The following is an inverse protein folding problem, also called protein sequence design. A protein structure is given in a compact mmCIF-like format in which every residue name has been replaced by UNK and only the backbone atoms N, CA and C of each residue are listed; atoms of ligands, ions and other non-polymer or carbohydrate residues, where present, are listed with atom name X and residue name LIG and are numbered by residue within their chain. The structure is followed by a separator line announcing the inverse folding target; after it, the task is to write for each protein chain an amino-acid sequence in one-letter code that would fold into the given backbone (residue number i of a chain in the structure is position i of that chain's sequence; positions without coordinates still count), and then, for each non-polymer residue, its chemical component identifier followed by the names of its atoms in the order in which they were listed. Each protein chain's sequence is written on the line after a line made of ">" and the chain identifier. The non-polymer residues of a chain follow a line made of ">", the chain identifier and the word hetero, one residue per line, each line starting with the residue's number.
data_IF_146352115120
#
_entry.id   IF_146352115120
#
_cell.length_a   1.000
_cell.length_b   1.000
_cell.length_c   1.000
_cell.angle_alpha   90.00
_cell.angle_beta   90.00
_cell.angle_gamma   90.00
#
_symmetry.space_group_name_H-M   'P 1'
#
loop_
_entity.id
_entity.type
_entity.pdbx_description
1 polymer ?
#
# COMPACT_ATOMS: atom_id res chain seq x y z
N UNK A 1 28.41 1.66 17.18
CA UNK A 1 26.87 1.16 17.79
C UNK A 1 25.71 2.57 16.73
N UNK A 2 25.40 1.83 15.66
CA UNK A 2 24.18 2.21 14.87
C UNK A 2 22.92 2.10 15.33
N UNK A 3 22.65 3.49 15.84
CA UNK A 3 21.14 3.07 16.15
C UNK A 3 20.54 2.54 15.72
N UNK A 4 19.27 1.81 16.40
CA UNK A 4 18.50 1.14 15.56
C UNK A 4 17.50 2.39 15.23
N UNK A 5 16.54 2.20 13.79
CA UNK A 5 16.10 3.06 13.21
C UNK A 5 14.60 3.52 14.51
N UNK A 6 14.18 4.65 14.54
CA UNK A 6 12.88 4.78 15.35
C UNK A 6 12.06 3.99 15.29
N UNK A 7 11.33 3.38 16.08
CA UNK A 7 10.31 2.59 16.29
C UNK A 7 9.47 3.19 15.32
N UNK A 8 8.94 1.95 13.69
CA UNK A 8 7.81 2.48 13.39
C UNK A 8 6.34 2.82 14.22
N UNK A 9 6.42 2.42 15.21
CA UNK A 9 5.22 2.59 15.77
C UNK A 9 5.01 3.83 16.33
N UNK A 10 6.12 4.24 16.94
CA UNK A 10 6.45 5.48 16.95
C UNK A 10 5.63 7.19 16.03
N UNK A 11 5.79 6.51 14.79
CA UNK A 11 5.29 7.31 13.71
C UNK A 11 3.49 7.25 13.83
N UNK A 12 3.24 6.19 13.88
CA UNK A 12 1.88 5.93 13.87
C UNK A 12 0.83 6.33 14.49
N UNK A 13 1.28 6.16 15.64
CA UNK A 13 0.35 6.86 16.71
C UNK A 13 -0.05 8.19 16.51
N UNK A 14 0.43 8.90 15.14
CA UNK A 14 -0.04 10.39 14.90
C UNK A 14 -0.64 10.26 13.39
N UNK A 15 -1.28 9.64 13.72
CA UNK A 15 -2.43 9.63 12.07
C UNK A 15 -3.39 9.45 12.07
N UNK A 16 -4.13 10.54 11.26
CA UNK A 16 -5.67 10.48 11.52
C UNK A 16 -6.03 8.92 11.84
N UNK A 17 -5.80 7.56 10.65
CA UNK A 17 -6.07 6.48 10.71
C UNK A 17 -6.30 6.04 12.21
N UNK A 18 -5.19 6.31 12.85
CA UNK A 18 -5.03 5.66 14.37
C UNK A 18 -6.27 6.02 14.99
N UNK A 19 -6.29 7.52 15.15
CA UNK A 19 -7.56 8.13 16.54
C UNK A 19 -8.77 8.05 15.37
N UNK A 20 -9.28 7.56 14.65
CA UNK A 20 -10.39 7.28 13.58
C UNK A 20 -10.78 5.69 13.60
N UNK A 21 -9.59 4.65 13.53
CA UNK A 21 -10.04 3.63 13.42
C UNK A 21 -11.08 2.54 14.99
N UNK A 22 -11.86 1.66 14.08
CA UNK A 22 -12.27 1.04 15.39
C UNK A 22 -11.53 0.25 16.54
N UNK A 23 -11.84 -0.16 17.40
CA UNK A 23 -11.11 -1.33 18.08
C UNK A 23 -10.51 -2.17 17.09
N UNK A 24 -8.80 -2.57 17.62
CA UNK A 24 -8.47 -3.26 17.00
C UNK A 24 -8.87 -4.89 17.53
N UNK A 25 -8.68 -6.16 16.86
CA UNK A 25 -9.10 -7.20 16.95
C UNK A 25 -8.33 -7.76 18.30
N UNK A 26 -8.09 -8.90 19.59
CA UNK A 26 -7.37 -9.04 19.82
C UNK A 26 -6.95 -10.37 19.68
N UNK A 27 -5.00 -10.34 19.23
CA UNK A 27 -4.36 -11.52 18.95
C UNK A 27 -4.05 -12.42 19.81
N UNK A 28 -3.48 -13.58 19.31
CA UNK A 28 -2.69 -14.44 20.47
C UNK A 28 -1.68 -14.00 21.00
N UNK A 29 -1.64 -13.88 22.51
CA UNK A 29 -0.28 -13.96 23.21
C UNK A 29 0.69 -14.95 23.03
N UNK A 30 1.87 -14.51 22.86
CA UNK A 30 2.60 -15.87 22.43
C UNK A 30 3.51 -16.89 22.90
N UNK A 31 3.17 -17.23 24.22
CA UNK A 31 2.95 -18.28 25.45
C UNK A 31 1.59 -18.48 25.17
N UNK A 32 0.69 -18.59 24.34
CA UNK A 32 -0.43 -19.43 24.18
C UNK A 32 -0.44 -19.86 22.72
N UNK A 33 0.45 -20.26 22.00
CA UNK A 33 0.49 -21.14 20.68
C UNK A 33 0.89 -22.17 20.30
N UNK A 34 0.56 -22.71 19.04
CA UNK A 34 1.13 -24.04 18.95
C UNK A 34 2.41 -24.00 18.52
N UNK A 35 3.73 -24.99 18.31
CA UNK A 35 4.93 -25.06 18.13
C UNK A 35 5.05 -25.39 16.99
N UNK A 36 3.65 -26.14 16.34
CA UNK A 36 3.57 -26.34 14.84
C UNK A 36 2.42 -26.04 14.07
N UNK A 37 3.04 -25.80 12.98
CA UNK A 37 1.53 -25.26 11.74
C UNK A 37 1.89 -25.61 10.61
N UNK A 38 1.33 -25.98 9.62
CA UNK A 38 1.57 -25.91 8.03
C UNK A 38 1.91 -24.81 7.46
N UNK A 39 1.39 -23.42 8.18
CA UNK A 39 2.07 -22.49 6.93
C UNK A 39 2.17 -21.28 8.36
N UNK A 40 3.50 -20.84 8.41
CA UNK A 40 3.72 -19.64 8.69
C UNK A 40 3.70 -18.12 7.60
N UNK A 41 3.11 -17.16 7.96
CA UNK A 41 3.29 -15.94 7.31
C UNK A 41 3.80 -14.84 7.84
N UNK A 42 4.75 -14.48 7.23
CA UNK A 42 5.65 -13.06 7.74
C UNK A 42 5.37 -11.78 7.49
N UNK A 43 4.60 -10.84 8.10
CA UNK A 43 4.11 -9.73 7.68
C UNK A 43 2.57 -9.60 7.63
N UNK A 44 1.82 -8.92 8.70
CA UNK A 44 0.18 -8.94 9.03
C UNK A 44 0.12 -7.78 7.98
N UNK A 45 0.49 -7.84 6.94
CA UNK A 45 0.01 -6.47 5.81
C UNK A 45 -1.39 -7.52 4.62
N UNK A 46 -1.86 -6.54 3.82
CA UNK A 46 -3.00 -7.14 3.17
C UNK A 46 -2.67 -8.27 2.62
N UNK A 47 -1.39 -8.90 1.91
CA UNK A 47 -0.82 -9.60 1.28
C UNK A 47 -0.80 -10.59 2.27
N UNK A 48 -0.06 -10.57 3.39
CA UNK A 48 -0.33 -11.64 4.64
C UNK A 48 -1.41 -12.19 4.74
N UNK A 49 -2.34 -11.20 5.47
CA UNK A 49 -3.83 -11.18 5.85
C UNK A 49 -4.73 -12.07 4.81
N UNK A 50 -4.95 -11.44 3.42
CA UNK A 50 -5.41 -12.57 2.71
C UNK A 50 -4.93 -13.41 2.21
N UNK A 51 -3.80 -13.97 2.49
CA UNK A 51 -2.59 -14.94 2.09
C UNK A 51 -3.37 -16.54 3.70
N UNK A 52 -3.57 -15.70 4.60
CA UNK A 52 -3.61 -16.56 5.71
C UNK A 52 -5.38 -16.60 5.50
N UNK A 53 -6.50 -16.05 5.39
CA UNK A 53 -7.23 -16.06 5.04
C UNK A 53 -8.00 -16.96 4.09
N UNK A 54 -7.22 -16.94 3.18
CA UNK A 54 -7.31 -18.36 2.29
C UNK A 54 -7.40 -19.63 2.89
N UNK A 55 -5.78 -19.75 3.04
CA UNK A 55 -4.79 -21.18 3.51
C UNK A 55 -5.91 -21.28 4.88
N UNK A 56 -6.56 -20.66 5.47
CA UNK A 56 -7.21 -20.76 6.08
C UNK A 56 -8.83 -21.81 6.24
N UNK A 57 -8.97 -20.81 5.42
CA UNK A 57 -10.64 -21.71 4.63
C UNK A 57 -10.53 -22.91 4.02
N UNK A 58 -9.04 -22.82 3.54
CA UNK A 58 -8.47 -24.60 2.89
C UNK A 58 -8.22 -25.50 4.08
N UNK A 59 -8.35 -24.77 5.11
CA UNK A 59 -8.15 -26.07 6.14
C UNK A 59 -6.55 -26.13 6.70
N UNK A 60 -5.60 -25.25 6.31
CA UNK A 60 -4.32 -25.02 7.01
C UNK A 60 -4.49 -24.65 8.04
N UNK A 61 -3.56 -25.06 9.37
CA UNK A 61 -2.88 -24.29 10.04
C UNK A 61 -2.14 -23.22 10.14
N UNK A 62 -2.57 -22.22 10.47
CA UNK A 62 -1.52 -20.75 9.76
C UNK A 62 -1.11 -19.99 10.87
N UNK A 63 -0.03 -19.60 11.34
CA UNK A 63 0.27 -19.00 11.75
C UNK A 63 0.75 -17.67 11.36
N UNK A 64 0.14 -16.39 11.90
CA UNK A 64 0.64 -14.67 11.16
C UNK A 64 1.50 -14.01 12.37
N UNK A 65 2.71 -13.85 11.43
CA UNK A 65 3.32 -13.23 12.35
C UNK A 65 3.63 -11.54 12.04
N UNK A 66 3.39 -10.51 12.93
CA UNK A 66 3.81 -9.35 12.81
C UNK A 66 4.53 -8.62 13.56
N UNK A 67 5.47 -8.01 13.09
CA UNK A 67 6.99 -7.26 13.78
C UNK A 67 5.99 -6.42 14.58
N UNK A 68 5.06 -5.58 13.91
CA UNK A 68 4.83 -4.26 15.31
C UNK A 68 3.43 -4.76 15.03
N UNK A 69 2.48 -3.35 15.33
CA UNK A 69 0.93 -3.43 15.35
C UNK A 69 0.60 -3.68 13.39
N UNK A 70 -0.53 -4.28 13.51
CA UNK A 70 -1.41 -4.49 12.32
C UNK A 70 -1.58 -3.21 11.89
N UNK A 71 -1.24 -2.72 10.28
CA UNK A 71 -1.45 -1.60 9.95
C UNK A 71 -0.30 -0.66 10.18
N UNK A 72 0.88 -0.35 10.57
CA UNK A 72 1.44 0.16 11.13
C UNK A 72 2.51 0.37 9.86
N UNK A 73 2.13 -0.68 8.92
CA UNK A 73 3.11 -0.36 7.68
C UNK A 73 2.40 0.10 6.12
N UNK A 74 2.61 0.37 4.99
CA UNK A 74 2.06 0.55 3.94
C UNK A 74 0.65 0.21 3.79
N UNK A 75 0.02 -0.79 4.25
CA UNK A 75 -1.21 -1.48 4.13
C UNK A 75 -2.07 -0.32 4.87
N UNK A 76 -1.60 -0.19 5.97
CA UNK A 76 -2.61 0.69 7.03
C UNK A 76 -2.12 2.47 7.39
N UNK A 77 -1.84 2.70 6.18
CA UNK A 77 -0.92 4.44 6.49
C UNK A 77 -1.54 4.87 4.95
N UNK A 78 -1.52 4.41 3.80
CA UNK A 78 -1.94 4.39 2.32
C UNK A 78 -2.81 5.83 2.22
N UNK A 79 -3.19 5.86 1.42
CA UNK A 79 -4.45 7.41 0.62
C UNK A 79 -5.75 6.63 1.08
N UNK A 80 -5.81 5.41 1.02
CA UNK A 80 -7.12 4.43 0.82
C UNK A 80 -7.77 4.30 -0.46
N UNK A 81 -7.14 4.37 -1.74
CA UNK A 81 -7.90 4.95 -2.79
C UNK A 81 -7.21 2.90 -3.41
N UNK A 82 -8.37 2.17 -3.92
CA UNK A 82 -8.59 1.27 -4.14
C UNK A 82 -8.64 1.23 -6.24
N UNK A 83 -8.01 0.98 -7.06
CA UNK A 83 -8.40 1.14 -8.30
C UNK A 83 -7.78 -0.18 -9.00
N UNK A 84 -7.93 -0.23 -10.18
CA UNK A 84 -7.70 -1.35 -11.29
C UNK A 84 -5.75 -1.08 -11.87
N UNK A 85 -5.50 -2.28 -11.70
CA UNK A 85 -4.04 -2.11 -12.32
C UNK A 85 -3.46 -2.67 -11.23
N UNK A 86 -2.05 -2.53 -11.83
CA UNK A 86 -0.43 -2.88 -11.41
C UNK A 86 0.50 -1.40 -11.37
N UNK A 87 1.47 -1.20 -10.70
CA UNK A 87 2.39 -0.10 -10.21
C UNK A 87 3.36 -0.07 -12.03
N UNK A 88 3.21 -1.15 -12.33
CA UNK A 88 3.58 -0.57 -13.72
C UNK A 88 2.49 -0.58 -14.83
N UNK A 89 2.19 0.31 -15.86
CA UNK A 89 1.38 0.68 -16.88
C UNK A 89 1.20 -0.61 -17.96
N UNK A 90 -0.14 -0.91 -18.22
CA UNK A 90 0.01 -2.12 -19.54
C UNK A 90 0.95 -2.25 -20.23
N UNK A 91 1.33 -1.18 -21.40
CA UNK A 91 1.94 -1.22 -22.02
C UNK A 91 3.73 -1.65 -21.97
N UNK A 92 3.66 -1.08 -20.77
CA UNK A 92 5.10 -1.97 -20.15
C UNK A 92 5.36 -2.98 -19.44
N UNK A 93 4.33 -3.40 -19.16
CA UNK A 93 3.98 -4.49 -18.82
C UNK A 93 4.31 -5.78 -19.85
N UNK A 94 3.29 -5.47 -20.96
CA UNK A 94 2.96 -6.26 -22.02
C UNK A 94 4.56 -6.49 -22.58
N UNK A 95 5.21 -5.00 -22.82
CA UNK A 95 6.72 -4.90 -23.13
C UNK A 95 7.34 -5.81 -22.22
N UNK A 96 7.26 -5.68 -20.95
CA UNK A 96 8.19 -6.29 -20.46
C UNK A 96 8.06 -8.16 -20.45
N UNK A 97 6.74 -8.79 -20.06
CA UNK A 97 6.28 -10.04 -20.46
C UNK A 97 5.74 -10.99 -21.58
N UNK A 98 5.26 -9.77 -22.62
CA UNK A 98 4.60 -10.32 -23.56
C UNK A 98 2.84 -10.14 -23.28
N UNK A 99 2.40 -10.43 -24.86
CA UNK A 99 0.84 -9.65 -24.49
C UNK A 99 0.00 -10.54 -23.34
N UNK A 100 0.16 -12.38 -23.47
CA UNK A 100 -0.86 -13.47 -22.65
C UNK A 100 -0.07 -13.16 -21.53
N UNK A 101 0.64 -12.95 -21.22
CA UNK A 101 1.02 -12.39 -19.59
C UNK A 101 0.42 -11.17 -19.02
N UNK A 102 0.48 -10.22 -20.01
CA UNK A 102 -0.18 -8.99 -19.61
C UNK A 102 -1.61 -8.60 -19.62
N UNK A 103 -2.33 -9.41 -20.22
CA UNK A 103 -3.66 -10.06 -20.01
C UNK A 103 -4.25 -10.64 -19.02
N UNK A 104 -3.21 -12.15 -18.53
CA UNK A 104 -3.44 -13.14 -17.66
C UNK A 104 -3.55 -11.63 -16.19
N UNK A 105 -2.55 -11.13 -15.79
CA UNK A 105 -2.05 -9.77 -14.86
C UNK A 105 -3.30 -8.71 -15.12
N UNK A 106 -3.77 -8.23 -16.24
CA UNK A 106 -5.18 -7.56 -15.85
C UNK A 106 -6.10 -7.72 -15.29
N UNK A 107 -6.13 -9.47 -15.92
CA UNK A 107 -7.30 -10.10 -15.29
C UNK A 107 -7.24 -10.22 -13.74
N UNK A 108 -6.26 -10.58 -13.24
CA UNK A 108 -5.88 -10.57 -11.63
C UNK A 108 -5.64 -9.59 -10.95
N UNK A 109 -5.52 -7.96 -11.80
CA UNK A 109 -5.65 -6.65 -10.86
C UNK A 109 -7.16 -6.68 -10.93
N UNK A 110 -8.09 -7.15 -12.27
CA UNK A 110 -9.65 -7.17 -11.75
C UNK A 110 -9.58 -7.69 -10.75
N UNK A 111 -9.65 -8.94 -10.50
CA UNK A 111 -10.23 -9.95 -9.57
C UNK A 111 -9.94 -9.31 -8.52
N UNK A 112 -8.48 -8.76 -8.01
CA UNK A 112 -8.00 -8.30 -6.71
C UNK A 112 -8.69 -6.93 -6.45
N UNK A 113 -9.35 -6.02 -7.51
CA UNK A 113 -10.05 -5.17 -7.23
C UNK A 113 -11.44 -5.18 -6.57
N UNK A 114 -12.06 -6.49 -7.58
CA UNK A 114 -13.62 -7.37 -7.39
C UNK A 114 -13.44 -7.93 -5.44
N UNK A 115 -12.77 -8.65 -5.37
CA UNK A 115 -11.97 -9.17 -3.71
C UNK A 115 -12.14 -7.68 -2.99
N UNK A 116 -11.76 -6.71 -2.67
CA UNK A 116 -11.55 -5.19 -2.10
C UNK A 116 -13.16 -4.88 -2.10
N UNK A 117 -13.44 -4.34 -3.31
CA UNK A 117 -14.79 -4.08 -3.20
C UNK A 117 -16.26 -5.15 -2.48
N UNK A 118 -16.12 -6.24 -3.20
CA UNK A 118 -16.95 -7.08 -2.30
C UNK A 118 -16.85 -7.02 -0.63
N UNK A 119 -15.42 -6.86 -0.09
CA UNK A 119 -15.07 -6.63 1.32
C UNK A 119 -15.73 -5.83 1.91
N UNK A 120 -15.04 -4.74 1.59
CA UNK A 120 -15.90 -2.94 1.77
C UNK A 120 -17.21 -2.84 1.86
N UNK A 121 -17.89 -2.75 0.84
CA UNK A 121 -19.08 -3.05 1.04
C UNK A 121 -20.00 -3.66 2.02
N UNK A 122 -19.87 -4.77 2.43
CA UNK A 122 -20.51 -5.44 3.44
C UNK A 122 -20.53 -4.70 4.61
N UNK A 123 -21.77 -5.02 5.17
CA UNK A 123 -22.31 -4.59 6.48
C UNK A 123 -21.28 -5.09 7.83
N UNK A 124 -20.37 -6.06 7.57
CA UNK A 124 -18.85 -6.21 8.81
C UNK A 124 -17.85 -5.33 8.63
N UNK A 125 -18.13 -4.62 7.27
CA UNK A 125 -17.03 -3.81 6.85
C UNK A 125 -17.47 -2.63 7.21
N UNK A 126 -18.65 -2.23 7.76
CA UNK A 126 -19.13 -0.92 7.55
C UNK A 126 -17.88 0.44 8.34
N UNK A 127 -17.49 0.05 8.65
CA UNK A 127 -16.35 1.15 9.38
C UNK A 127 -15.03 1.38 8.51
N UNK A 128 -15.47 0.67 7.41
CA UNK A 128 -13.99 1.13 6.11
C UNK A 128 -14.98 2.16 5.72
N UNK A 129 -16.43 2.90 5.71
CA UNK A 129 -16.88 3.68 5.08
C UNK A 129 -16.56 4.02 3.59
N UNK A 130 -16.64 2.94 2.30
CA UNK A 130 -16.27 2.98 1.56
C UNK A 130 -16.84 4.26 0.19
N UNK A 131 -16.39 4.94 -0.19
CA UNK A 131 -16.91 6.06 -1.30
C UNK A 131 -16.66 5.18 -2.73
N UNK A 132 -17.64 5.34 -3.78
CA UNK A 132 -17.16 5.11 -4.80
C UNK A 132 -17.21 6.15 -6.02
N UNK A 133 -15.62 5.56 -6.73
CA UNK A 133 -15.35 6.88 -7.61
C UNK A 133 -14.01 6.59 -7.35
N UNK A 134 -13.39 6.87 -8.78
CA UNK A 134 -12.08 8.21 -8.31
C UNK A 134 -11.96 8.96 -9.30
N UNK A 135 -11.56 10.33 -9.57
CA UNK A 135 -10.96 10.87 -10.59
C UNK A 135 -9.68 10.94 -10.74
N UNK A 136 -9.18 10.73 -12.19
CA UNK A 136 -7.69 10.97 -12.45
C UNK A 136 -7.79 12.39 -13.30
N UNK A 137 -7.06 13.32 -12.85
CA UNK A 137 -6.75 14.41 -13.34
C UNK A 137 -5.44 14.86 -14.00
N UNK A 138 -5.35 15.19 -15.32
CA UNK A 138 -4.08 15.70 -15.80
C UNK A 138 -3.76 17.04 -16.47
N UNK A 139 -2.39 17.52 -15.73
CA UNK A 139 -1.98 18.73 -15.47
C UNK A 139 -1.46 19.47 -17.37
N UNK A 140 -1.54 18.01 -17.88
CA UNK A 140 -0.77 18.34 -19.59
C UNK A 140 -2.00 18.76 -20.35
N UNK A 141 -1.99 19.53 -20.76
CA UNK A 141 -2.39 20.21 -22.13
C UNK A 141 -2.40 18.69 -23.90
N UNK A 142 -1.31 18.35 -23.77
CA UNK A 142 -0.57 17.21 -24.76
C UNK A 142 -1.01 15.59 -24.58
N UNK A 143 -1.81 15.68 -22.94
CA UNK A 143 -2.03 14.49 -23.04
C UNK A 143 -3.59 14.26 -22.46
N UNK A 144 -4.79 14.53 -22.78
CA UNK A 144 -6.01 15.25 -22.54
C UNK A 144 -6.68 13.62 -22.01
N UNK A 145 -7.31 13.99 -21.30
CA UNK A 145 -8.30 12.97 -20.81
C UNK A 145 -10.03 13.56 -20.74
N UNK A 146 -10.68 12.45 -21.04
CA UNK A 146 -12.36 12.58 -21.93
C UNK A 146 -12.96 14.01 -21.19
N UNK A 147 -12.92 13.90 -20.13
CA UNK A 147 -13.60 15.29 -19.21
C UNK A 147 -12.52 16.49 -19.45
N UNK A 148 -12.89 18.01 -20.01
CA UNK A 148 -12.47 18.64 -20.59
C UNK A 148 -12.03 19.41 -19.41
N UNK A 149 -11.30 20.32 -19.94
CA UNK A 149 -11.02 21.61 -18.53
C UNK A 149 -12.11 22.64 -18.21
N UNK A 150 -12.81 23.00 -19.14
CA UNK A 150 -14.13 23.72 -18.84
C UNK A 150 -15.46 22.97 -18.25
N UNK A 151 -15.41 21.54 -17.67
CA UNK A 151 -15.85 20.87 -16.85
C UNK A 151 -15.57 20.12 -15.48
N UNK A 152 -14.66 20.15 -15.28
CA UNK A 152 -13.70 20.17 -13.91
C UNK A 152 -14.47 21.09 -12.84
N UNK A 153 -14.52 22.09 -13.12
CA UNK A 153 -15.65 22.72 -11.83
C UNK A 153 -16.64 21.85 -11.42
N UNK A 154 -17.26 21.43 -11.87
CA UNK A 154 -18.11 20.17 -11.31
C UNK A 154 -17.50 19.23 -10.11
N UNK A 155 -16.39 19.05 -10.15
CA UNK A 155 -15.28 18.26 -9.57
C UNK A 155 -14.46 18.83 -8.62
N UNK A 156 -13.67 19.59 -9.50
CA UNK A 156 -12.44 20.26 -8.57
C UNK A 156 -12.39 21.78 -9.37
N UNK A 157 -11.97 22.99 -8.23
CA UNK A 157 -12.00 24.17 -8.75
C UNK A 157 -10.38 24.73 -8.65
N UNK A 158 -9.70 24.36 -9.58
CA UNK A 158 -8.26 23.78 -9.82
C UNK A 158 -7.60 24.43 -10.95
N UNK A 159 -7.14 25.45 -11.16
CA UNK A 159 -6.79 25.90 -12.67
C UNK A 159 -5.53 25.46 -13.11
N UNK A 160 -4.61 24.81 -12.61
CA UNK A 160 -3.91 23.93 -13.33
C UNK A 160 -4.04 22.37 -13.77
N UNK A 161 -5.72 22.23 -13.36
CA UNK A 161 -5.68 20.96 -14.26
C UNK A 161 -6.40 21.30 -15.38
N UNK A 162 -5.90 20.39 -17.00
CA UNK A 162 -6.08 20.60 -17.93
C UNK A 162 -7.57 20.18 -18.77
N UNK A 163 -7.24 18.44 -17.79
CA UNK A 163 -8.55 17.74 -18.32
C UNK A 163 -8.48 16.52 -17.13
N UNK A 164 -9.77 15.73 -17.17
CA UNK A 164 -9.76 14.53 -16.33
C UNK A 164 -10.69 13.73 -16.52
N UNK A 165 -10.55 12.33 -15.92
CA UNK A 165 -11.03 11.16 -16.10
C UNK A 165 -12.02 10.30 -15.05
N UNK A 166 -13.25 9.89 -15.06
CA UNK A 166 -13.69 9.22 -13.74
C UNK A 166 -13.48 7.86 -14.06
N UNK A 167 -12.72 6.85 -13.38
CA UNK A 167 -13.13 5.72 -12.83
C UNK A 167 -13.97 5.11 -11.52
N UNK A 168 -15.21 4.40 -12.21
CA UNK A 168 -16.43 4.23 -11.59
C UNK A 168 -16.37 3.24 -10.76
N UNK A 169 -15.92 2.11 -11.33
CA UNK A 169 -14.85 0.95 -10.56
C UNK A 169 -14.12 1.15 -9.00
N UNK A 170 -13.32 2.14 -9.22
CA UNK A 170 -12.67 2.81 -8.56
C UNK A 170 -13.22 3.25 -7.34
N UNK A 171 -12.60 3.02 -5.60
CA UNK A 171 -13.26 3.48 -4.53
C UNK A 171 -12.80 3.82 -3.58
N UNK A 172 -12.53 4.44 -2.84
CA UNK A 172 -11.88 5.19 -1.43
C UNK A 172 -12.65 4.68 -0.15
N UNK A 173 -11.68 4.45 0.96
CA UNK A 173 -12.07 3.85 2.24
C UNK A 173 -11.04 4.12 3.15
N UNK A 174 -11.50 4.06 4.21
CA UNK A 174 -10.68 3.77 5.49
C UNK A 174 -9.79 2.96 5.71
N UNK A 175 -8.72 3.05 5.00
CA UNK A 175 -7.49 1.54 4.99
C UNK A 175 -6.82 0.42 6.22
N UNK A 176 -6.76 1.68 7.57
CA UNK A 176 -6.91 1.12 8.89
C UNK A 176 -7.52 -0.29 9.26
N UNK A 177 -8.95 0.24 9.05
CA UNK A 177 -10.53 -0.30 9.43
C UNK A 177 -10.83 -1.58 8.58
N UNK A 178 -10.31 -1.72 7.16
CA UNK A 178 -10.78 -2.81 6.28
C UNK A 178 -9.43 -3.70 6.80
N UNK A 179 -8.12 -3.15 7.20
CA UNK A 179 -7.10 -4.51 7.80
C UNK A 179 -7.37 -4.99 9.32
N UNK A 180 -8.32 -4.31 10.04
CA UNK A 180 -9.39 -4.45 11.42
C UNK A 180 -10.14 -5.59 11.32
N UNK A 181 -10.99 -5.20 9.88
CA UNK A 181 -11.58 -6.31 9.97
C UNK A 181 -11.59 -7.52 9.24
N UNK A 182 -10.38 -7.30 8.20
CA UNK A 182 -9.81 -8.34 7.95
C UNK A 182 -8.79 -9.54 8.62
N UNK A 183 -8.51 -8.52 9.61
CA UNK A 183 -8.10 -9.54 10.79
C UNK A 183 -8.75 -9.88 11.40
N UNK A 184 -10.32 -9.68 11.93
CA UNK A 184 -10.79 -10.43 12.53
C UNK A 184 -11.72 -11.54 11.90
N UNK A 185 -11.72 -11.23 10.59
CA UNK A 185 -12.21 -12.38 9.57
C UNK A 185 -11.15 -13.68 9.51
N UNK A 186 -9.84 -13.08 9.76
CA UNK A 186 -8.74 -13.95 9.97
C UNK A 186 -8.80 -14.81 11.17
N UNK A 187 -9.43 -14.19 12.33
CA UNK A 187 -9.24 -14.99 13.75
C UNK A 187 -10.50 -15.58 13.65
N UNK A 188 -11.67 -15.01 13.25
CA UNK A 188 -12.51 -16.67 13.63
C UNK A 188 -12.37 -17.27 11.96
N UNK A 189 -11.73 -17.50 11.24
CA UNK A 189 -11.28 -19.11 10.59
C UNK A 189 -10.20 -19.46 11.04
N UNK A 190 -9.86 -19.23 12.43
CA UNK A 190 -9.08 -20.43 13.09
C UNK A 190 -7.24 -19.96 12.66
N UNK A 191 -7.00 -18.52 11.94
CA UNK A 191 -5.56 -17.61 11.98
C UNK A 191 -5.00 -17.78 13.42
N UNK A 192 -4.00 -18.09 13.70
CA UNK A 192 -3.03 -17.90 14.59
C UNK A 192 -2.66 -16.48 14.95
N UNK A 193 -2.46 -15.69 14.92
CA UNK A 193 -2.31 -14.17 14.70
C UNK A 193 -1.29 -13.59 15.99
N UNK A 194 0.21 -13.19 15.52
CA UNK A 194 0.94 -12.63 16.90
C UNK A 194 1.36 -11.46 16.32
N UNK A 195 1.17 -10.03 17.66
CA UNK A 195 1.79 -9.21 16.73
C UNK A 195 2.68 -8.61 18.08
N UNK A 196 3.52 -7.44 17.98
CA UNK A 196 4.80 -7.34 18.41
C UNK A 196 5.65 -8.00 18.41
N UNK A 197 5.40 -8.92 17.29
CA UNK A 197 6.47 -10.49 17.48
C UNK A 197 7.39 -9.99 16.09
N UNK A 198 8.70 -9.58 16.50
CA UNK A 198 9.88 -10.01 15.53
C UNK A 198 10.57 -11.36 15.28
N UNK A 199 9.92 -11.82 13.75
CA UNK A 199 10.71 -12.83 13.44
C UNK A 199 12.48 -12.63 13.72
N UNK A 200 12.98 -13.21 14.24
CA UNK A 200 14.25 -13.20 14.59
C UNK A 200 15.46 -13.87 13.92
N UNK A 201 14.92 -14.95 13.51
CA UNK A 201 15.82 -15.96 12.88
C UNK A 201 14.57 -17.01 11.92
N UNK A 202 15.17 -17.27 10.78
CA UNK A 202 14.38 -18.24 9.88
C UNK A 202 15.42 -19.38 9.13
N UNK A 203 15.26 -20.70 9.56
CA UNK A 203 16.42 -21.76 9.09
C UNK A 203 15.57 -23.02 8.22
N UNK A 204 15.52 -22.74 7.04
CA UNK A 204 15.23 -24.45 6.56
C UNK A 204 15.87 -25.79 7.07
N UNK A 205 15.17 -26.38 7.41
CA UNK A 205 15.79 -27.37 8.39
C UNK A 205 15.63 -28.61 7.55
N UNK A 206 14.73 -28.77 7.39
CA UNK A 206 14.76 -29.83 5.65
C UNK A 206 13.77 -29.78 4.72
N UNK A 207 13.89 -30.20 3.76
CA UNK A 207 12.96 -30.16 2.64
C UNK A 207 11.53 -29.68 2.66
N UNK A 208 11.07 -29.86 4.10
CA UNK A 208 9.54 -30.12 4.25
C UNK A 208 9.71 -28.82 5.55
N UNK A 209 10.45 -28.26 6.20
CA UNK A 209 10.11 -27.83 7.33
C UNK A 209 11.30 -26.77 7.96
N UNK A 210 10.39 -25.23 7.28
CA UNK A 210 11.45 -24.21 8.38
C UNK A 210 11.11 -24.18 10.07
N UNK A 211 11.98 -23.83 10.72
CA UNK A 211 12.02 -23.30 12.49
C UNK A 211 12.06 -21.78 11.98
N UNK A 212 11.29 -20.94 12.67
CA UNK A 212 11.22 -19.47 12.69
C UNK A 212 11.34 -19.42 14.39
N UNK A 213 12.54 -18.62 14.81
CA UNK A 213 12.42 -18.14 16.05
C UNK A 213 12.24 -16.82 15.91
N UNK A 214 11.12 -16.61 16.94
CA UNK A 214 10.38 -14.82 17.32
C UNK A 214 10.35 -14.63 18.81
N UNK A 215 10.37 -13.31 18.67
CA UNK A 215 9.88 -12.72 19.95
C UNK A 215 11.16 -12.35 20.66
N UNK A 216 10.97 -12.03 21.84
CA UNK A 216 12.06 -11.72 22.71
C UNK A 216 12.45 -12.97 23.45
N UNK A 217 11.82 -13.61 23.85
CA UNK A 217 12.19 -14.99 24.85
C UNK A 217 12.80 -16.45 23.42
N UNK A 218 12.72 -15.61 22.03
CA UNK A 218 13.44 -16.46 20.95
C UNK A 218 12.60 -17.74 20.95
N UNK A 219 11.47 -17.80 21.15
CA UNK A 219 10.11 -18.50 20.89
C UNK A 219 10.36 -19.59 19.26
N UNK A 220 10.40 -20.32 19.54
CA UNK A 220 10.68 -21.55 18.11
C UNK A 220 9.35 -22.14 17.44
N UNK A 221 9.47 -21.53 16.27
CA UNK A 221 8.09 -22.56 15.58
C UNK A 221 8.29 -23.20 14.33
N UNK A 222 7.49 -24.18 14.27
CA UNK A 222 7.75 -25.27 13.18
C UNK A 222 6.66 -24.66 12.34
N UNK A 223 7.24 -24.60 10.80
CA UNK A 223 6.13 -24.63 9.83
C UNK A 223 6.80 -25.54 8.45
N UNK A 224 5.61 -26.37 7.75
CA UNK A 224 6.23 -27.18 6.38
C UNK A 224 6.33 -25.92 5.38
N UNK A 225 5.97 -24.72 5.04
CA UNK A 225 5.71 -23.67 4.22
C UNK A 225 5.70 -22.30 5.31
N UNK A 226 6.59 -21.30 4.62
CA UNK A 226 6.95 -20.13 5.17
C UNK A 226 6.74 -19.05 3.85
N UNK A 227 5.15 -17.83 4.05
CA UNK A 227 5.07 -16.81 3.12
C UNK A 227 5.43 -15.64 3.83
N UNK A 228 6.34 -14.75 2.80
CA UNK A 228 7.39 -13.68 3.54
C UNK A 228 6.31 -12.36 2.31
N UNK A 229 5.86 -11.10 3.70
CA UNK A 229 4.68 -10.53 2.60
C UNK A 229 5.35 -9.43 3.80
N UNK A 230 6.66 -9.04 3.91
CA UNK A 230 7.32 -7.95 4.70
C UNK A 230 6.90 -6.71 3.75
N UNK A 231 6.82 -6.77 2.87
CA UNK A 231 6.53 -5.21 2.07
C UNK A 231 8.21 -4.94 1.19
N UNK A 232 8.20 -3.63 1.96
CA UNK A 232 9.55 -2.82 1.60
C UNK A 232 10.64 -2.83 3.30
N UNK A 233 10.05 -3.14 3.85
CA UNK A 233 10.63 -3.20 5.35
C UNK A 233 11.10 -4.54 5.69
N UNK A 234 11.37 -5.35 5.48
CA UNK A 234 11.66 -6.50 5.66
C UNK A 234 12.81 -6.99 6.03
N UNK A 235 14.07 -5.87 5.62
CA UNK A 235 15.21 -5.43 6.29
C UNK A 235 16.49 -6.82 6.09
N UNK A 236 17.16 -6.66 6.85
CA UNK A 236 18.34 -7.80 6.71
C UNK A 236 18.14 -9.48 7.13
N UNK A 237 16.89 -9.51 7.31
CA UNK A 237 16.54 -11.09 7.49
C UNK A 237 16.18 -11.57 6.31
N UNK A 238 15.57 -10.71 5.39
CA UNK A 238 14.94 -11.54 4.23
C UNK A 238 15.73 -10.96 3.05
N UNK A 239 17.77 -11.41 3.51
CA UNK A 239 18.68 -11.52 2.10
C UNK A 239 18.12 -10.88 0.86
N UNK A 240 17.36 -12.15 0.39
CA UNK A 240 16.83 -12.55 -1.11
C UNK A 240 16.14 -11.77 -1.35
N UNK A 241 15.05 -11.17 -0.96
CA UNK A 241 14.03 -9.86 -1.23
C UNK A 241 14.38 -8.80 -0.80
N UNK A 242 15.24 -8.57 0.46
CA UNK A 242 15.61 -6.85 0.49
C UNK A 242 16.81 -6.62 -0.83
N UNK A 243 17.37 -7.37 -1.59
CA UNK A 243 18.09 -7.31 -2.60
C UNK A 243 17.53 -6.91 -3.75
N UNK A 244 16.22 -7.52 -3.86
CA UNK A 244 15.00 -7.16 -5.07
C UNK A 244 14.25 -5.87 -4.97
N UNK A 245 14.20 -5.21 -3.88
CA UNK A 245 13.58 -3.77 -3.73
C UNK A 245 14.21 -3.24 -3.08
N UNK A 246 13.94 -1.52 -3.88
CA UNK A 246 14.48 -0.41 -2.97
C UNK A 246 12.92 -0.06 -2.21
N UNK A 247 13.24 -0.08 -1.20
CA UNK A 247 12.19 0.95 0.08
C UNK A 247 12.25 2.47 -0.24
N UNK A 248 10.79 2.92 -0.52
CA UNK A 248 10.13 4.12 -1.06
C UNK A 248 9.45 4.78 -0.31
N UNK A 249 9.50 6.33 0.09
CA UNK A 249 8.75 7.15 1.66
C UNK A 249 7.72 7.53 0.18
N UNK A 250 6.72 7.91 0.58
CA UNK A 250 5.40 9.01 0.38
C UNK A 250 4.81 9.37 1.22
N UNK A 251 4.14 10.62 1.31
CA UNK A 251 3.87 11.42 2.79
C UNK A 251 2.67 12.01 2.21
N UNK A 252 2.12 11.82 3.32
CA UNK A 252 0.55 12.04 3.49
C UNK A 252 -0.06 13.18 4.78
N UNK A 253 -0.62 14.17 4.42
CA UNK A 253 -1.12 15.26 5.21
C UNK A 253 -2.52 15.06 5.40
N UNK A 254 -3.11 16.19 6.58
CA UNK A 254 -4.45 15.96 6.64
C UNK A 254 -5.21 17.31 7.30
N UNK A 255 -5.81 17.89 6.75
CA UNK A 255 -6.47 19.19 7.44
C UNK A 255 -7.17 19.07 8.81
N UNK A 256 -6.76 20.04 9.50
CA UNK A 256 -8.62 20.68 10.07
C UNK A 256 -9.42 20.27 9.88
N UNK A 257 -10.62 20.38 10.16
CA UNK A 257 -12.00 20.54 9.49
C UNK A 257 -12.38 21.30 8.76
N UNK A 258 -12.81 21.00 7.78
CA UNK A 258 -13.24 22.40 6.75
C UNK A 258 -14.24 22.30 5.77
N UNK A 259 -15.54 21.39 6.34
CA UNK A 259 -16.59 21.24 5.49
C UNK A 259 -16.94 22.00 3.96
N UNK A 260 -17.20 23.39 5.10
CA UNK A 260 -17.52 24.43 3.54
C UNK A 260 -16.49 24.14 2.82
N UNK A 261 -15.23 24.66 2.74
CA UNK A 261 -13.84 25.26 2.20
C UNK A 261 -14.37 23.96 0.94
N UNK A 262 -13.99 22.75 1.25
CA UNK A 262 -14.22 21.20 0.77
C UNK A 262 -15.35 21.19 -0.15
N UNK A 263 -16.33 22.09 0.29
CA UNK A 263 -17.85 21.60 -0.83
C UNK A 263 -17.37 22.74 -1.86
N UNK A 264 -16.62 23.88 -1.35
CA UNK A 264 -16.37 24.83 -2.49
C UNK A 264 -15.93 24.72 -3.32
N UNK A 265 -14.69 24.46 -2.84
CA UNK A 265 -13.49 23.91 -3.90
C UNK A 265 -13.32 22.29 -4.24
N UNK A 266 -13.63 21.28 -3.63
CA UNK A 266 -13.48 20.04 -4.05
C UNK A 266 -15.21 19.55 -4.17
N UNK A 267 -16.29 19.99 -5.03
CA UNK A 267 -17.38 19.29 -4.46
C UNK A 267 -18.06 17.58 -4.85
N UNK A 268 -17.09 17.33 -5.69
CA UNK A 268 -17.06 15.92 -5.95
C UNK A 268 -16.80 14.98 -4.87
N UNK A 269 -17.01 13.64 -4.35
CA UNK A 269 -17.00 12.85 -3.36
C UNK A 269 -16.30 11.91 -3.76
N UNK A 270 -15.22 12.06 -4.75
CA UNK A 270 -14.56 11.32 -5.65
C UNK A 270 -12.74 11.10 -4.93
N UNK A 271 -12.43 10.14 -4.90
CA UNK A 271 -10.72 10.39 -4.63
C UNK A 271 -10.31 10.64 -5.81
N UNK A 272 -9.32 11.64 -5.80
CA UNK A 272 -8.31 12.37 -6.84
C UNK A 272 -6.76 11.79 -6.92
N UNK A 273 -6.66 11.64 -7.45
CA UNK A 273 -5.09 11.35 -8.12
C UNK A 273 -5.07 12.26 -9.48
N UNK A 274 -3.69 12.44 -9.47
CA UNK A 274 -2.74 13.29 -10.68
C UNK A 274 -2.09 12.13 -11.61
N UNK A 275 -1.81 12.64 -12.96
CA UNK A 275 -1.09 11.62 -14.03
C UNK A 275 0.19 11.43 -13.54
N UNK A 276 1.01 12.47 -12.90
CA UNK A 276 2.34 12.65 -12.97
C UNK A 276 2.65 11.25 -12.04
N UNK A 277 3.97 11.16 -12.44
CA UNK A 277 4.49 9.34 -11.63
C UNK A 277 4.47 9.95 -10.24
N UNK A 278 5.30 11.09 -9.81
CA UNK A 278 5.18 11.00 -8.46
C UNK A 278 4.28 11.62 -8.03
N UNK A 279 3.13 11.91 -8.86
CA UNK A 279 1.86 13.19 -8.27
C UNK A 279 1.12 13.26 -7.32
N UNK A 280 0.03 13.79 -7.16
CA UNK A 280 -0.56 14.50 -6.08
C UNK A 280 -1.78 13.08 -5.94
N UNK A 281 -2.35 12.66 -4.82
CA UNK A 281 -3.63 11.91 -4.89
C UNK A 281 -4.41 12.43 -3.16
N UNK A 282 -5.30 13.08 -2.99
CA UNK A 282 -6.77 13.45 -2.39
C UNK A 282 -7.86 13.12 -2.55
N UNK A 283 -8.09 12.98 -0.80
CA UNK A 283 -9.93 12.81 -0.96
C UNK A 283 -10.06 13.73 0.66
N UNK A 284 -11.82 13.98 -0.20
CA UNK A 284 -12.29 14.26 1.65
C UNK A 284 -12.46 13.38 2.66
N UNK A 285 -12.52 13.75 3.93
CA UNK A 285 -12.70 12.36 4.67
C UNK A 285 -13.96 12.80 5.46
N UNK A 286 -14.51 11.90 5.78
CA UNK A 286 -15.91 11.49 6.25
C UNK A 286 -16.32 12.74 7.40
N UNK A 287 -15.06 13.35 8.40
CA UNK A 287 -15.31 13.95 9.14
C UNK A 287 -14.50 15.49 9.05
N UNK A 288 -14.86 15.93 7.60
CA UNK A 288 -14.73 17.45 6.96
C UNK A 288 -13.08 17.54 6.60
N UNK A 289 -11.77 16.67 7.05
CA UNK A 289 -11.15 16.91 6.51
C UNK A 289 -10.76 16.65 5.04
N UNK A 290 -9.31 17.19 4.68
CA UNK A 290 -9.00 16.75 3.39
C UNK A 290 -7.39 15.90 3.95
N UNK A 291 -7.48 14.79 3.29
CA UNK A 291 -6.12 14.08 2.87
C UNK A 291 -5.46 14.51 2.13
N UNK A 292 -3.86 14.76 2.01
CA UNK A 292 -3.10 14.95 0.63
C UNK A 292 -2.30 14.13 0.56
N UNK A 293 -2.02 13.00 -0.16
CA UNK A 293 -0.95 12.52 -0.62
C UNK A 293 -0.04 13.01 -1.64
N UNK A 294 1.20 13.46 -1.33
CA UNK A 294 2.09 13.97 -2.14
C UNK A 294 3.65 13.31 -2.09
N UNK A 295 4.32 13.62 -3.09
CA UNK A 295 5.94 13.77 -3.29
C UNK A 295 6.46 12.02 -2.25
N UNK A 296 7.78 11.83 -2.73
CA UNK A 296 8.07 10.74 -2.75
C UNK A 296 10.31 10.79 -2.65
N UNK A 297 10.27 9.72 -1.63
CA UNK A 297 11.59 10.15 -1.65
C UNK A 297 12.37 8.06 -1.29
N UNK A 298 13.79 7.90 -1.70
CA UNK A 298 14.33 6.47 -1.67
C UNK A 298 15.13 7.09 -0.91
N UNK A 299 15.48 8.25 -0.06
CA UNK A 299 16.62 8.10 0.82
C UNK A 299 16.79 8.53 2.29
N UNK A 300 15.02 9.24 2.61
CA UNK A 300 14.97 9.46 3.89
C UNK A 300 13.23 9.62 4.52
N UNK A 301 13.36 9.02 5.11
CA UNK A 301 11.87 9.54 5.89
C UNK A 301 11.70 11.16 6.99
N UNK A 302 11.00 12.22 5.70
CA UNK A 302 11.09 13.31 6.68
C UNK A 302 10.21 13.69 7.69
N UNK A 303 10.74 14.60 8.80
CA UNK A 303 9.88 14.74 9.55
C UNK A 303 8.49 15.36 9.31
N UNK A 304 7.24 15.06 10.49
CA UNK A 304 5.99 15.46 10.49
C UNK A 304 5.91 17.06 10.03
N UNK A 305 6.85 17.95 10.35
CA UNK A 305 6.87 19.44 10.19
C UNK A 305 7.17 19.70 8.76
N UNK A 306 8.52 19.15 8.33
CA UNK A 306 8.57 19.13 7.49
C UNK A 306 7.65 18.48 6.13
N UNK A 307 6.63 17.08 6.15
CA UNK A 307 5.63 16.92 5.56
C UNK A 307 5.27 18.08 5.74
N UNK A 308 4.18 18.58 6.56
CA UNK A 308 3.23 20.00 6.68
C UNK A 308 3.46 20.65 6.04
N UNK A 309 4.98 21.11 5.94
CA UNK A 309 5.31 22.72 5.11
C UNK A 309 5.26 22.17 3.97
N UNK A 310 5.75 20.86 2.85
CA UNK A 310 5.28 20.31 2.05
C UNK A 310 3.74 19.88 1.08
N UNK A 311 3.02 20.06 1.72
CA UNK A 311 1.68 20.12 1.85
C UNK A 311 1.22 20.99 1.22
N UNK A 312 1.05 22.02 2.25
CA UNK A 312 0.48 23.45 2.41
C UNK A 312 1.45 23.89 1.05
N UNK A 313 2.30 24.37 0.65
CA UNK A 313 2.98 24.63 -0.28
C UNK A 313 2.64 23.66 -1.63
N UNK A 314 1.96 23.03 -1.27
CA UNK A 314 1.39 21.78 -2.67
C UNK A 314 0.13 22.04 -2.61
N UNK A 315 -0.59 22.22 -1.55
CA UNK A 315 -1.86 22.57 -2.04
C UNK A 315 -2.11 23.78 -2.12
N UNK A 316 -1.11 24.72 -2.26
CA UNK A 316 -1.41 26.14 -2.19
C UNK A 316 -1.26 26.59 -3.66
N UNK A 317 0.25 25.31 -4.58
CA UNK A 317 0.19 25.40 -5.67
C UNK A 317 -0.71 24.80 -6.75
N UNK A 318 -1.40 24.48 -6.14
CA UNK A 318 -2.91 23.18 -7.25
C UNK A 318 -4.04 23.59 -7.34
N UNK A 319 -4.68 24.46 -5.85
CA UNK A 319 -5.55 25.18 -5.09
C UNK A 319 -5.37 26.44 -4.24
N UNK A 320 -4.76 27.20 -5.23
CA UNK A 320 -4.28 28.52 -4.29
C UNK A 320 -5.55 29.09 -3.87
N UNK A 321 -7.21 29.40 -4.15
CA UNK A 321 -8.34 29.92 -3.55
C UNK A 321 -8.51 29.16 -2.07
N UNK A 322 -8.55 28.04 -2.39
CA UNK A 322 -8.49 27.12 -1.01
C UNK A 322 -7.83 27.18 -0.32
N UNK A 323 -6.71 27.48 -0.54
CA UNK A 323 -5.51 27.60 0.44
C UNK A 323 -5.32 29.11 0.72
N UNK A 324 -6.30 30.32 0.23
CA UNK A 324 -5.99 31.39 0.60
C UNK A 324 -7.84 31.49 2.05
N UNK A 325 -8.35 31.10 1.76
CA UNK A 325 -9.53 30.40 2.36
C UNK A 325 -9.54 29.51 3.33
N UNK A 326 -8.63 28.65 3.26
CA UNK A 326 -7.80 28.15 4.96
C UNK A 326 -6.79 28.85 5.87
N UNK A 327 -5.76 29.73 4.85
CA UNK A 327 -5.09 30.42 5.90
C UNK A 327 -6.35 31.71 6.03
N UNK A 328 -6.97 32.16 5.46
CA UNK A 328 -7.94 33.46 6.34
C UNK A 328 -9.03 32.35 7.52
N UNK A 329 -9.20 31.12 7.36
CA UNK A 329 -10.24 30.39 8.49
C UNK A 329 -9.29 30.04 9.48
N UNK A 330 -8.07 30.48 9.32
CA UNK A 330 -6.87 29.51 10.45
C UNK A 330 -6.62 28.17 10.28
N UNK A 331 -7.15 27.19 9.15
CA UNK A 331 -7.17 25.83 9.23
C UNK A 331 -5.60 25.49 8.67
N UNK A 332 -5.12 25.02 9.59
CA UNK A 332 -3.62 23.81 9.62
C UNK A 332 -4.02 22.67 9.30
N UNK A 333 -3.06 21.97 9.12
CA UNK A 333 -2.49 20.34 9.09
C UNK A 333 -2.63 19.29 10.46
N UNK A 334 -3.73 18.88 10.73
CA UNK A 334 -3.59 18.45 12.34
C UNK A 334 -2.67 17.09 12.32
N UNK A 335 -2.54 16.74 10.99
CA UNK A 335 -1.91 14.94 11.23
C UNK A 335 -0.47 15.35 9.32
N UNK A 336 0.39 14.90 9.75
CA UNK A 336 1.16 14.53 8.73
C UNK A 336 2.44 13.18 8.82
N UNK A 337 2.30 12.24 8.36
CA UNK A 337 3.18 10.83 8.70
C UNK A 337 3.53 10.88 6.86
N UNK A 338 4.61 9.79 7.19
CA UNK A 338 4.90 8.33 6.02
C UNK A 338 4.86 7.44 5.61
N UNK A 339 4.87 6.81 4.11
CA UNK A 339 4.55 5.17 4.60
C UNK A 339 5.66 4.99 3.63
N UNK A 340 5.92 3.17 3.79
CA UNK A 340 7.23 3.03 3.34
C UNK A 340 6.59 1.82 2.36
N UNK A 341 6.85 2.08 0.68
CA UNK A 341 6.43 1.25 -0.23
C UNK A 341 7.60 0.29 -0.45
N UNK A 342 7.72 -0.79 -0.88
CA UNK A 342 8.64 -1.82 -1.71
C UNK A 342 8.16 -1.57 -3.19
N UNK A 343 9.58 -1.15 -4.09
CA UNK A 343 9.41 -1.17 -5.72
C UNK A 343 10.67 -1.72 -6.09
N UNK A 344 9.90 -2.72 -6.93
CA UNK A 344 11.01 -3.39 -7.76
C UNK A 344 11.80 -2.89 -9.20
N UNK A 345 12.74 -2.93 -9.61
CA UNK A 345 13.25 -1.97 -10.73
C UNK A 345 12.23 -1.60 -12.14
N UNK A 346 11.43 -2.56 -11.98
CA UNK A 346 10.06 -3.07 -13.33
C UNK A 346 9.06 -2.53 -12.82
N UNK A 347 8.83 -2.39 -11.71
CA UNK A 347 7.23 -1.64 -10.70
C UNK A 347 6.55 -2.94 -10.84
N UNK A 348 6.70 -4.41 -11.13
CA UNK A 348 5.87 -5.68 -11.16
C UNK A 348 6.62 -5.89 -9.55
N UNK A 349 5.38 -6.36 -8.94
CA UNK A 349 5.55 -6.86 -7.68
C UNK A 349 6.51 -8.45 -7.73
N UNK A 350 7.35 -9.16 -6.99
CA UNK A 350 7.43 -10.20 -6.62
C UNK A 350 6.40 -11.44 -6.00
N UNK A 351 5.94 -12.34 -6.65
CA UNK A 351 4.47 -13.02 -6.11
C UNK A 351 5.12 -14.59 -6.74
N UNK A 352 5.67 -15.56 -5.89
CA UNK A 352 5.70 -16.94 -5.74
C UNK A 352 6.93 -17.61 -5.32
N UNK A 353 7.56 -18.49 -5.37
CA UNK A 353 8.56 -19.41 -4.87
C UNK A 353 9.50 -18.49 -4.65
N UNK A 354 10.25 -18.76 -3.17
CA UNK A 354 11.59 -17.90 -3.05
C UNK A 354 12.72 -18.72 -2.58
N UNK A 355 12.41 -20.22 -2.29
CA UNK A 355 13.07 -20.93 -1.46
C UNK A 355 12.59 -22.62 -1.80
N UNK A 356 12.76 -23.49 -1.06
CA UNK A 356 12.55 -24.56 -1.39
C UNK A 356 10.98 -24.64 -0.25
N UNK A 357 11.20 -24.37 0.49
CA UNK A 357 9.84 -24.13 1.60
C UNK A 357 9.17 -22.95 1.43
N UNK A 358 9.91 -21.91 0.55
CA UNK A 358 9.38 -20.70 1.06
C UNK A 358 8.30 -19.61 -0.32
N UNK A 359 7.56 -19.30 -0.19
CA UNK A 359 7.10 -17.83 -0.90
C UNK A 359 7.25 -16.07 -0.71
N UNK A 360 7.13 -15.73 -1.60
CA UNK A 360 7.35 -14.41 -1.08
C UNK A 360 5.80 -13.48 -2.44
N UNK A 361 5.18 -12.59 -1.39
CA UNK A 361 4.48 -11.49 -2.08
C UNK A 361 5.10 -10.02 -1.87
N UNK A 362 5.80 -9.38 -2.24
CA UNK A 362 6.32 -8.14 -1.95
C UNK A 362 6.55 -7.50 -3.44
N UNK A 363 6.73 -6.11 -2.88
CA UNK A 363 7.55 -4.80 -3.95
C UNK A 363 6.18 -4.34 -4.99
N UNK A 364 4.61 -4.16 -4.19
CA UNK A 364 4.33 -3.64 -5.35
C UNK A 364 4.01 -2.14 -5.24
N UNK A 365 4.78 -1.59 -5.72
CA UNK A 365 4.98 0.03 -5.83
C UNK A 365 4.52 1.04 -5.74
N UNK A 366 3.45 0.96 -4.73
CA UNK A 366 2.34 1.41 -4.28
C UNK A 366 1.14 1.57 -4.99
N UNK A 367 0.60 0.39 -5.41
CA UNK A 367 -0.70 -0.10 -6.39
C UNK A 367 -0.81 -1.40 -5.18
N UNK A 368 -0.84 -1.26 -4.07
CA UNK A 368 -1.07 -2.77 -3.34
C UNK A 368 -2.40 -2.66 -3.17
N UNK A 369 -3.53 -1.98 -2.97
CA UNK A 369 -4.97 -2.04 -2.18
C UNK A 369 -5.48 -3.20 -2.91
N UNK A 370 -5.45 -3.66 -4.13
CA UNK A 370 -6.02 -4.50 -5.69
C UNK A 370 -5.45 -5.80 -5.14
N UNK A 371 -3.63 -5.34 -5.48
CA UNK A 371 -2.42 -6.47 -5.93
C UNK A 371 -2.39 -7.19 -4.53
N UNK A 372 -1.92 -6.62 -3.18
CA UNK A 372 -1.70 -7.18 -2.43
C UNK A 372 -2.76 -8.26 -2.35
N UNK A 373 -3.68 -8.52 -1.73
CA UNK A 373 -4.75 -9.38 -1.74
C UNK A 373 -4.97 -10.42 -2.64
N UNK A 374 -5.02 -10.21 -3.90
CA UNK A 374 -4.82 -11.28 -5.02
C UNK A 374 -3.73 -11.80 -5.13
N UNK A 375 -2.01 -11.63 -4.70
CA UNK A 375 -1.08 -12.07 -4.50
C UNK A 375 -1.26 -13.18 -3.60
N UNK A 376 -1.91 -12.66 -2.05
CA UNK A 376 -1.76 -13.78 -1.28
C UNK A 376 -3.05 -14.84 -1.51
N UNK A 377 -4.11 -14.55 -2.20
CA UNK A 377 -4.81 -15.85 -2.54
C UNK A 377 -4.51 -16.56 -3.42
N UNK A 378 -3.44 -15.83 -4.20
CA UNK A 378 -2.56 -16.88 -5.26
C UNK A 378 -1.20 -17.31 -4.79
N UNK A 379 -1.03 -17.11 -3.54
CA UNK A 379 0.18 -18.47 -2.59
C UNK A 379 -0.78 -18.90 -1.89
N UNK A 380 -1.98 -18.90 -1.85
CA UNK A 380 -2.97 -20.05 -0.67
C UNK A 380 -2.97 -20.50 -1.82
N UNK A 381 -3.88 -20.38 -2.82
CA UNK A 381 -4.25 -21.92 -3.68
C UNK A 381 -2.91 -22.37 -4.44
N UNK A 382 -1.86 -22.53 -4.54
CA UNK A 382 -0.37 -23.12 -4.91
C UNK A 382 -0.26 -23.51 -3.82
N UNK A 383 0.38 -23.48 -2.39
CA UNK A 383 0.05 -24.20 -1.38
C UNK A 383 -1.17 -25.13 -0.77
N UNK A 384 -2.09 -25.00 -1.15
CA UNK A 384 -3.04 -26.08 -1.14
C UNK A 384 -3.47 -26.51 -1.72
N UNK A 385 -2.71 -26.52 -3.08
CA UNK A 385 -2.84 -27.00 -4.11
C UNK A 385 -4.34 -27.15 -5.07
N UNK A 386 -5.07 -25.81 -5.04
CA UNK A 386 -6.30 -25.86 -5.50
C UNK A 386 -6.13 -25.35 -6.61
N UNK A 387 -5.18 -24.64 -7.15
CA UNK A 387 -5.00 -23.90 -8.57
C UNK A 387 -3.14 -23.32 -8.27
N UNK A 388 -3.12 -23.27 -9.36
CA UNK A 388 -1.85 -22.77 -9.69
C UNK A 388 -1.44 -21.30 -11.07
N UNK A 389 -1.92 -20.33 -10.41
CA UNK A 389 -1.92 -19.25 -11.36
C UNK A 389 -0.60 -18.34 -11.57
N UNK A 390 0.41 -18.80 -10.81
CA UNK A 390 1.32 -17.93 -10.93
C UNK A 390 2.01 -17.93 -12.35
N UNK A 391 2.34 -18.11 -12.88
CA UNK A 391 2.98 -18.15 -14.39
C UNK A 391 2.93 -17.04 -14.87
N UNK A 392 2.38 -16.00 -14.99
CA UNK A 392 2.68 -14.65 -15.31
C UNK A 392 4.07 -13.92 -14.47
N UNK A 393 4.28 -14.59 -13.08
CA UNK A 393 5.01 -13.88 -12.52
C UNK A 393 6.42 -14.08 -12.68
N UNK A 394 6.54 -15.82 -12.87
CA UNK A 394 7.71 -16.66 -12.77
C UNK A 394 8.46 -16.06 -14.06
N UNK A 395 7.58 -15.62 -15.25
CA UNK A 395 8.13 -14.24 -16.10
C UNK A 395 8.54 -13.08 -15.83
N UNK A 396 8.67 -12.85 -14.22
CA UNK A 396 9.03 -11.26 -14.01
C UNK A 396 9.91 -11.39 -13.31
N UNK A 397 11.27 -10.71 -13.80
CA UNK A 397 13.06 -10.80 -13.89
C UNK A 397 13.02 -10.03 -12.63
N UNK A 398 14.43 -11.48 -11.48
CA UNK A 398 14.84 -10.88 -10.52
C UNK A 398 16.08 -10.04 -10.84
N UNK A 399 15.67 -8.71 -10.97
CA UNK A 399 16.67 -7.75 -10.82
C UNK A 399 17.29 -7.52 -9.50
N UNK A 400 18.56 -7.27 -9.08
CA UNK A 400 19.18 -6.17 -7.88
C UNK A 400 18.85 -4.96 -7.86
N UNK A 401 19.04 -4.67 -6.75
CA UNK A 401 18.68 -2.96 -6.53
C UNK A 401 19.56 -2.40 -5.86
N UNK A 402 20.90 -3.25 -5.66
CA UNK A 402 22.10 -2.51 -5.61
C UNK A 402 22.71 -2.32 -3.99
N UNK A 403 21.31 -1.98 -2.82
CA UNK A 403 21.03 -1.78 -2.00
C UNK A 403 20.79 0.10 -1.78
N UNK A 404 22.25 0.86 -1.16
CA UNK A 404 22.45 1.98 -1.21
C UNK A 404 22.59 2.78 -2.49
N UNK A 405 23.69 2.31 -3.21
CA UNK A 405 23.23 2.52 -4.92
C UNK A 405 22.07 2.34 -5.85
N UNK A 406 20.99 2.05 -5.02
CA UNK A 406 19.93 1.52 -6.12
C UNK A 406 19.15 2.93 -5.35
N UNK A 407 18.99 3.00 -4.22
CA UNK A 407 18.34 4.35 -3.50
C UNK A 407 18.21 5.44 -3.70
N UNK A 408 19.89 5.78 -3.82
CA UNK A 408 20.61 7.09 -4.11
C UNK A 408 19.93 7.46 -6.27
N UNK A 409 20.19 5.83 -6.99
CA UNK A 409 19.71 6.36 -8.11
C UNK A 409 17.78 6.14 -8.80
N UNK A 410 17.32 5.47 -7.35
CA UNK A 410 16.22 5.84 -8.01
C UNK A 410 15.37 7.42 -7.20
N UNK A 411 16.14 7.80 -6.12
CA UNK A 411 16.27 9.11 -5.75
C UNK A 411 16.46 10.13 -7.13
N UNK A 412 17.82 9.99 -7.95
CA UNK A 412 17.72 10.78 -8.62
C UNK A 412 16.92 10.83 -10.02
N UNK A 413 16.23 9.52 -10.13
CA UNK A 413 15.52 9.24 -11.02
C UNK A 413 13.81 10.28 -10.52
N UNK A 414 13.65 10.20 -9.30
CA UNK A 414 12.28 10.75 -9.15
C UNK A 414 12.78 12.14 -9.17
N UNK A 415 13.50 12.83 -8.51
CA UNK A 415 13.99 14.27 -9.35
C UNK A 415 14.34 14.59 -10.14
N UNK A 416 14.63 13.56 -11.40
CA UNK A 416 14.59 13.77 -12.59
C UNK A 416 13.07 13.66 -13.58
N UNK A 417 12.32 12.84 -13.52
CA UNK A 417 10.56 12.92 -13.28
C UNK A 417 10.31 14.43 -13.17
N UNK A 418 10.23 15.06 -11.87
CA UNK A 418 9.69 15.98 -11.13
C UNK A 418 10.03 17.03 -12.02
N UNK A 419 11.93 17.21 -12.20
CA UNK A 419 11.60 17.93 -13.13
C UNK A 419 11.27 18.30 -14.75
N UNK A 420 11.17 16.89 -15.47
CA UNK A 420 10.63 16.78 -16.57
C UNK A 420 8.71 17.30 -16.48
N UNK A 421 8.29 17.33 -15.66
CA UNK A 421 7.12 17.22 -15.34
C UNK A 421 6.84 18.73 -15.20
N UNK A 422 7.64 18.96 -14.48
CA UNK A 422 7.79 20.75 -14.47
C UNK A 422 7.48 21.60 -15.65
N UNK A 423 8.85 21.29 -16.87
CA UNK A 423 8.81 21.24 -17.38
C UNK A 423 8.19 21.21 -18.58
N UNK A 424 7.24 20.37 -18.40
CA UNK A 424 6.37 19.85 -19.81
C UNK A 424 5.58 20.69 -19.25
N UNK A 425 4.43 20.94 -17.78
CA UNK A 425 4.11 22.06 -17.67
C UNK A 425 4.31 23.21 -17.68
N UNK A 426 5.31 23.64 -17.57
CA UNK A 426 5.43 25.50 -17.89
C UNK A 426 5.47 25.70 -19.28
N UNK A 427 5.68 24.43 -20.36
CA UNK A 427 5.60 24.67 -21.50
C UNK A 427 4.21 24.40 -22.52
N UNK A 428 2.97 23.64 -21.48
CA UNK A 428 2.31 23.37 -22.37
C UNK A 428 0.78 24.48 -21.73
#
# INVERSE_FOLDING_TARGET
>A
MTSAPASLSANFANTWYADTAIAAPACHPIDAIETTYDVAIIGAGLAGLSAALHLAQSGARVVLIEKYKIGDAASGRNGGFCTNGWASSGPAIEKLLGPDNAAALDALASEGLEWMRARCFLQSYSACQPVNGCLTLSLFADDPLPIAQSELSDFIKGPRYKSGSVDHEGFHFHPLNFLRCLTAECLEAGVTILQNCPVLHIAESTPSKTLITVGPNQTSIAAKTTVITTGGTGGRQFKKLSKLLVPVQTFIAVSAPMPEILAQHIPTPYAIADTRRAGNYFRKLPDGRLLWGMGISALAAPSSAYVTRLAMKDIAAHLPDMAKEMAAAKVGLDYAWSGTMGYARHFMPYIGPLGATSFCAAGFGGHGMNTAPIAGKLIAEVISGTANRLDPFQSVPKQQTFGTLGKTAAEAYYRMIQGKDRLKEFLA
#
